data_IF_437687060126
#
_entry.id   IF_437687060126
#
_cell.length_a   1.000
_cell.length_b   1.000
_cell.length_c   1.000
_cell.angle_alpha   90.00
_cell.angle_beta   90.00
_cell.angle_gamma   90.00
#
_symmetry.space_group_name_H-M   'P 1'
#
loop_
_entity.id
_entity.type
_entity.pdbx_description
1 polymer ?
#
# COMPACT_ATOMS: atom_id res chain seq x y z
N UNK A 1 3.25 -27.90 0.69
CA UNK A 1 1.95 -26.99 -0.10
C UNK A 1 2.98 -26.07 -1.22
N UNK A 2 2.37 -26.45 -2.30
CA UNK A 2 2.89 -25.89 -3.49
C UNK A 2 2.99 -24.12 -3.84
N UNK A 3 3.69 -23.29 -3.14
CA UNK A 3 3.69 -21.90 -3.32
C UNK A 3 2.67 -21.67 -4.92
N UNK A 4 1.69 -20.28 -4.46
CA UNK A 4 1.62 -19.81 -5.93
C UNK A 4 2.50 -19.32 -6.43
N UNK A 5 3.81 -18.68 -6.32
CA UNK A 5 4.68 -18.12 -6.78
C UNK A 5 5.72 -19.25 -7.99
N UNK A 6 5.21 -20.37 -7.66
CA UNK A 6 5.73 -22.00 -8.35
C UNK A 6 5.72 -21.50 -9.73
N UNK A 7 6.18 -21.41 -10.29
CA UNK A 7 6.15 -21.68 -12.42
C UNK A 7 5.25 -20.16 -12.52
N UNK A 8 5.25 -19.46 -11.91
CA UNK A 8 4.76 -17.87 -12.18
C UNK A 8 5.91 -16.56 -12.18
N UNK A 9 7.22 -16.45 -12.88
CA UNK A 9 7.99 -15.96 -13.22
C UNK A 9 7.86 -14.82 -12.54
N UNK A 10 6.95 -13.70 -13.44
CA UNK A 10 6.28 -12.55 -13.40
C UNK A 10 5.10 -12.33 -11.88
N UNK A 11 4.96 -13.07 -11.33
CA UNK A 11 4.39 -12.63 -10.05
C UNK A 11 5.19 -12.79 -9.02
N UNK A 12 6.16 -13.99 -9.38
CA UNK A 12 7.39 -14.22 -8.51
C UNK A 12 8.72 -12.75 -8.37
N UNK A 13 8.73 -12.14 -9.12
CA UNK A 13 9.40 -11.01 -10.01
C UNK A 13 8.54 -9.55 -9.05
N UNK A 14 7.45 -9.61 -9.49
CA UNK A 14 6.43 -8.79 -8.42
C UNK A 14 6.90 -8.80 -7.00
N UNK A 15 6.80 -10.23 -6.86
CA UNK A 15 6.63 -10.42 -4.98
C UNK A 15 7.80 -9.97 -4.76
N UNK A 16 8.90 -10.40 -5.11
CA UNK A 16 10.55 -10.37 -5.11
C UNK A 16 10.84 -8.34 -4.96
N UNK A 17 10.23 -7.51 -5.70
CA UNK A 17 10.27 -6.58 -5.83
C UNK A 17 10.07 -5.25 -4.62
N UNK A 18 8.27 -5.71 -4.33
CA UNK A 18 7.96 -5.42 -3.04
C UNK A 18 9.34 -5.98 -1.60
N UNK A 19 9.55 -7.00 -1.74
CA UNK A 19 10.72 -7.38 -1.07
C UNK A 19 11.88 -6.37 -0.70
N UNK A 20 12.31 -6.24 -1.84
CA UNK A 20 13.60 -5.65 -1.95
C UNK A 20 13.32 -4.18 -1.71
N UNK A 21 12.21 -3.91 -2.11
CA UNK A 21 11.60 -2.40 -1.45
C UNK A 21 11.62 -2.38 0.08
N UNK A 22 10.76 -3.52 0.82
CA UNK A 22 10.60 -3.36 1.69
C UNK A 22 12.54 -3.54 2.71
N UNK A 23 13.37 -4.22 2.10
CA UNK A 23 14.58 -4.20 2.97
C UNK A 23 15.45 -2.74 2.75
N UNK A 24 14.97 -1.75 1.42
CA UNK A 24 15.57 -0.49 1.32
C UNK A 24 15.19 0.68 2.63
N UNK A 25 13.59 0.35 2.50
CA UNK A 25 12.86 1.30 3.58
C UNK A 25 13.21 0.85 5.52
N UNK A 26 13.54 0.11 5.50
CA UNK A 26 14.09 -1.03 6.60
C UNK A 26 15.37 -0.21 7.15
N UNK A 27 16.28 -0.44 5.82
CA UNK A 27 17.90 0.00 6.12
C UNK A 27 17.87 1.66 6.54
N UNK A 28 16.85 2.33 5.63
CA UNK A 28 16.64 3.35 5.86
C UNK A 28 16.11 4.07 7.31
N UNK A 29 16.07 3.23 8.18
CA UNK A 29 15.52 3.50 9.37
C UNK A 29 13.59 4.02 8.99
N UNK A 30 13.06 3.77 7.89
CA UNK A 30 11.74 4.63 7.32
C UNK A 30 10.74 3.11 7.55
N UNK A 31 10.52 2.50 8.60
CA UNK A 31 10.40 1.77 8.73
C UNK A 31 10.55 0.57 9.98
N UNK A 32 10.46 1.17 11.15
CA UNK A 32 10.33 0.94 12.19
C UNK A 32 9.69 -0.07 12.87
N UNK A 33 9.63 -1.57 13.46
CA UNK A 33 8.84 -2.44 13.84
C UNK A 33 8.26 -2.84 12.80
N UNK A 34 7.10 -2.59 13.45
CA UNK A 34 5.97 -3.40 12.42
C UNK A 34 5.78 -2.13 11.42
N UNK A 35 6.13 -0.39 11.66
CA UNK A 35 5.74 -0.08 10.78
C UNK A 35 6.19 0.10 9.36
N UNK A 36 4.86 1.29 8.77
CA UNK A 36 5.13 1.00 7.28
C UNK A 36 4.36 -0.02 6.42
N UNK A 37 3.76 0.16 5.66
CA UNK A 37 3.02 -0.85 4.62
C UNK A 37 3.51 -0.35 3.22
N UNK A 38 3.17 -1.90 2.02
CA UNK A 38 3.23 -1.84 0.83
C UNK A 38 1.97 -3.09 0.50
N UNK A 39 1.31 -2.41 -0.78
CA UNK A 39 0.52 -3.57 -1.52
C UNK A 39 0.96 -2.93 -3.00
N UNK A 40 0.68 -4.16 -3.51
CA UNK A 40 0.84 -4.04 -4.99
C UNK A 40 -0.62 -4.53 -5.58
N UNK A 41 -1.00 -3.99 -6.88
CA UNK A 41 -1.80 -5.14 -7.56
C UNK A 41 -1.29 -5.78 -8.28
N UNK A 42 -1.60 -7.01 -8.30
CA UNK A 42 -0.59 -8.28 -9.16
C UNK A 42 -2.14 -8.97 -10.38
N UNK A 43 -2.88 -8.40 -10.27
CA UNK A 43 -3.97 -8.95 -10.99
C UNK A 43 -3.68 -8.59 -13.07
N UNK A 44 -2.82 -8.23 -13.42
CA UNK A 44 -2.36 -8.61 -14.92
C UNK A 44 -1.46 -9.75 -14.93
N UNK A 45 -1.14 -9.84 -13.70
CA UNK A 45 -0.24 -11.37 -13.83
C UNK A 45 -0.61 -13.20 -12.95
N UNK A 46 -2.07 -12.53 -12.76
CA UNK A 46 -3.15 -13.62 -11.95
C UNK A 46 -3.28 -14.23 -13.25
N UNK A 47 -2.89 -15.84 -13.07
CA UNK A 47 -3.67 -16.63 -14.45
C UNK A 47 -4.90 -17.78 -13.79
N UNK A 48 -5.55 -18.19 -14.98
CA UNK A 48 -6.63 -18.81 -14.46
C UNK A 48 -6.40 -19.72 -13.33
N UNK A 49 -5.42 -20.55 -12.51
CA UNK A 49 -5.49 -21.67 -12.05
C UNK A 49 -5.31 -20.64 -10.56
N UNK A 50 -4.56 -19.42 -10.91
CA UNK A 50 -4.95 -18.45 -9.35
C UNK A 50 -6.09 -18.08 -9.10
N UNK A 51 -6.99 -17.45 -10.29
CA UNK A 51 -7.94 -16.68 -10.51
C UNK A 51 -9.13 -18.44 -9.30
N UNK A 52 -9.04 -19.65 -10.02
CA UNK A 52 -9.95 -20.83 -8.97
C UNK A 52 -9.85 -20.77 -7.96
N UNK A 53 -8.62 -20.35 -7.09
CA UNK A 53 -7.78 -21.12 -5.76
C UNK A 53 -9.30 -20.62 -4.85
N UNK A 54 -8.93 -21.48 -4.14
CA UNK A 54 -10.70 -21.29 -2.74
C UNK A 54 -9.98 -20.75 -2.07
N UNK A 55 -10.85 -19.25 -1.22
CA UNK A 55 -10.29 -18.82 -0.30
C UNK A 55 -10.04 -19.57 0.67
N UNK A 56 -8.48 -19.05 1.56
CA UNK A 56 -7.91 -19.49 2.78
C UNK A 56 -8.35 -18.55 4.23
N UNK A 57 -9.80 -17.74 4.14
CA UNK A 57 -10.08 -16.98 5.28
C UNK A 57 -11.30 -16.60 4.65
N UNK A 58 -12.30 -16.14 5.51
CA UNK A 58 -13.56 -15.68 5.59
C UNK A 58 -13.46 -14.72 4.75
N UNK A 59 -14.52 -13.79 4.65
CA UNK A 59 -15.10 -12.87 3.89
C UNK A 59 -14.18 -11.83 5.13
N UNK A 60 -13.57 -10.60 4.63
CA UNK A 60 -12.99 -9.26 5.33
C UNK A 60 -14.23 -8.35 4.66
N UNK A 61 -14.29 -7.69 5.27
CA UNK A 61 -15.05 -5.87 5.08
C UNK A 61 -13.92 -5.19 4.95
N UNK A 62 -13.71 -4.23 3.78
CA UNK A 62 -12.59 -3.08 3.80
C UNK A 62 -13.27 -2.22 4.51
N UNK A 63 -14.63 -1.73 4.89
CA UNK A 63 -15.88 -0.85 5.08
C UNK A 63 -15.67 0.42 4.77
N UNK A 64 -15.61 0.39 3.00
CA UNK A 64 -15.74 1.01 2.48
C UNK A 64 -15.70 0.03 0.87
N UNK A 65 -16.63 1.14 -0.08
CA UNK A 65 -17.38 0.22 -1.65
C UNK A 65 -16.13 0.76 -2.46
N UNK A 66 -15.46 0.21 -3.28
CA UNK A 66 -14.01 0.26 -3.97
C UNK A 66 -14.47 -0.10 -5.39
N UNK A 67 -15.30 0.81 -6.33
CA UNK A 67 -15.92 0.31 -7.54
C UNK A 67 -14.99 -0.45 -8.55
N UNK A 68 -13.63 0.57 -8.86
CA UNK A 68 -12.54 0.21 -9.76
C UNK A 68 -11.85 -1.03 -9.48
N UNK A 69 -11.97 -1.25 -8.14
CA UNK A 69 -11.25 -2.80 -7.70
C UNK A 69 -11.73 -4.08 -7.98
N UNK A 70 -13.24 -4.39 -8.60
CA UNK A 70 -13.80 -5.34 -8.88
C UNK A 70 -12.84 -6.63 -9.61
N UNK A 71 -12.64 -7.60 -8.49
CA UNK A 71 -12.14 -8.58 -8.89
C UNK A 71 -10.18 -8.60 -8.89
N UNK A 72 -10.03 -7.68 -8.40
CA UNK A 72 -8.69 -6.99 -8.78
C UNK A 72 -7.50 -7.79 -7.52
N UNK A 73 -6.66 -8.20 -7.81
CA UNK A 73 -5.56 -9.02 -6.44
C UNK A 73 -4.34 -8.28 -6.31
N UNK A 74 -4.37 -8.02 -4.73
CA UNK A 74 -3.33 -7.74 -4.39
C UNK A 74 -2.52 -8.47 -3.65
N UNK A 75 -0.83 -8.71 -3.85
CA UNK A 75 -0.29 -8.55 -2.52
C UNK A 75 0.02 -7.67 -1.43
N UNK A 76 0.02 -7.78 -0.10
CA UNK A 76 0.00 -7.03 0.69
C UNK A 76 1.25 -7.50 2.01
N UNK A 77 1.25 -6.57 2.45
CA UNK A 77 1.97 -6.38 3.63
C UNK A 77 1.23 -7.11 4.63
N UNK A 78 1.91 -7.98 5.91
CA UNK A 78 0.59 -8.42 6.56
C UNK A 78 0.90 -7.52 7.99
N UNK A 79 -0.45 -7.48 8.90
CA UNK A 79 -0.88 -6.78 9.75
C UNK A 79 0.55 -7.34 11.03
N UNK A 80 1.37 -6.53 11.95
CA UNK A 80 2.08 -6.53 12.94
C UNK A 80 3.35 -7.51 12.35
N UNK A 81 3.67 -7.49 10.58
CA UNK A 81 5.24 -7.99 10.72
C UNK A 81 6.12 -6.72 10.10
N UNK A 82 6.88 -7.09 10.28
CA UNK A 82 8.23 -6.00 10.03
C UNK A 82 8.15 -6.08 8.19
N UNK A 83 9.20 -5.11 7.91
CA UNK A 83 9.31 -4.81 6.00
C UNK A 83 10.82 -5.36 6.28
N UNK A 84 11.54 -5.80 7.77
CA UNK A 84 12.67 -6.51 7.38
C UNK A 84 12.20 -7.94 7.48
N UNK A 85 11.37 -8.65 7.87
CA UNK A 85 11.03 -9.53 7.67
C UNK A 85 10.24 -10.09 6.34
N UNK A 86 9.41 -9.07 6.03
CA UNK A 86 8.83 -9.27 4.47
C UNK A 86 10.07 -9.40 3.26
N UNK A 87 11.52 -8.46 3.35
CA UNK A 87 12.25 -8.56 2.45
C UNK A 87 13.07 -9.80 2.98
N UNK A 88 12.99 -10.84 3.60
CA UNK A 88 13.63 -11.81 3.78
C UNK A 88 12.39 -13.03 3.33
N UNK A 89 11.08 -13.24 3.38
CA UNK A 89 10.16 -14.45 3.67
C UNK A 89 9.10 -13.34 3.43
N UNK A 90 8.53 -13.24 2.06
CA UNK A 90 7.48 -12.10 1.61
C UNK A 90 6.81 -13.25 2.09
N UNK A 91 6.42 -14.63 1.41
CA UNK A 91 5.05 -14.86 1.33
C UNK A 91 4.81 -15.04 2.70
N UNK A 92 6.07 -15.44 3.91
CA UNK A 92 5.22 -15.51 5.28
C UNK A 92 4.58 -14.25 6.00
N UNK A 93 5.43 -13.25 5.62
CA UNK A 93 5.20 -11.97 6.11
C UNK A 93 4.00 -11.23 5.02
N UNK A 94 3.53 -11.43 4.00
CA UNK A 94 2.51 -10.89 3.15
C UNK A 94 1.45 -11.75 2.67
N UNK A 95 0.40 -11.59 2.18
CA UNK A 95 -0.55 -12.21 1.78
C UNK A 95 -1.23 -11.61 0.23
N UNK A 96 -2.01 -13.01 -0.25
CA UNK A 96 -2.30 -12.39 -1.30
C UNK A 96 -3.99 -12.66 -1.46
N UNK A 97 -4.33 -11.59 -1.90
CA UNK A 97 -6.00 -10.97 -1.39
C UNK A 97 -6.36 -11.03 -2.65
N UNK A 98 -8.14 -11.15 -3.03
CA UNK A 98 -9.01 -10.91 -4.03
C UNK A 98 -9.95 -10.26 -3.21
N UNK A 99 -10.45 -9.19 -4.16
CA UNK A 99 -11.39 -8.41 -3.98
C UNK A 99 -12.81 -8.79 -4.44
N UNK A 100 -13.86 -9.06 -3.67
CA UNK A 100 -14.89 -9.43 -4.16
C UNK A 100 -15.49 -8.47 -4.76
N UNK A 101 -16.83 -8.94 -5.67
CA UNK A 101 -17.48 -8.72 -6.88
C UNK A 101 -18.30 -7.82 -6.08
N UNK A 102 -18.99 -7.59 -4.94
CA UNK A 102 -19.58 -6.41 -4.61
C UNK A 102 -18.68 -5.16 -4.58
N UNK A 103 -17.04 -5.35 -3.98
CA UNK A 103 -16.13 -4.08 -4.06
C UNK A 103 -16.45 -3.46 -2.62
N UNK A 104 -16.62 -4.18 -1.53
CA UNK A 104 -17.01 -4.27 -0.51
C UNK A 104 -15.87 -4.94 0.45
N UNK A 105 -15.80 -6.23 0.10
CA UNK A 105 -15.11 -7.25 0.50
C UNK A 105 -13.95 -7.68 -0.01
N UNK A 106 -13.11 -8.56 0.88
CA UNK A 106 -11.73 -9.32 0.50
C UNK A 106 -11.91 -10.76 0.85
N UNK A 107 -11.23 -11.81 0.29
CA UNK A 107 -10.46 -13.12 0.65
C UNK A 107 -8.95 -13.02 0.85
N UNK A 108 -8.37 -14.25 1.73
CA UNK A 108 -7.19 -14.73 1.37
C UNK A 108 -6.96 -15.91 0.56
N UNK A 109 -6.45 -15.78 -0.62
CA UNK A 109 -6.35 -17.00 -1.36
C UNK A 109 -4.94 -17.54 -1.38
N UNK A 110 -3.92 -17.11 -0.88
CA UNK A 110 -2.30 -17.71 -0.84
C UNK A 110 -1.83 -16.91 -0.01
N UNK A 111 -0.68 -17.56 0.55
CA UNK A 111 0.09 -19.22 0.94
C UNK A 111 -0.10 -19.12 1.93
N UNK A 112 -0.41 -18.20 2.90
CA UNK A 112 -1.00 -18.41 4.39
C UNK A 112 -1.93 -17.05 4.80
N UNK A 113 -2.68 -17.76 5.90
CA UNK A 113 -3.90 -17.02 6.01
C UNK A 113 -3.09 -15.76 6.77
N UNK A 114 -2.26 -15.15 6.55
CA UNK A 114 -1.69 -13.40 6.76
C UNK A 114 -2.39 -12.98 6.98
N UNK A 115 -3.14 -12.19 7.99
CA UNK A 115 -4.13 -10.82 7.38
C UNK A 115 -3.33 -9.45 7.39
N UNK A 116 -3.95 -9.02 6.27
CA UNK A 116 -3.55 -7.88 5.81
C UNK A 116 -3.13 -6.54 6.57
N UNK A 117 -2.67 -5.49 5.76
CA UNK A 117 -1.83 -4.54 6.82
C UNK A 117 -3.27 -3.51 7.35
N UNK A 118 -3.31 -3.55 8.69
CA UNK A 118 -5.07 -2.45 9.14
C UNK A 118 -4.95 -1.76 8.44
N UNK A 119 -4.02 -0.56 7.57
CA UNK A 119 -4.18 0.43 6.87
C UNK A 119 -4.70 -0.15 5.84
N UNK A 120 -4.88 -1.29 4.93
CA UNK A 120 -5.23 -1.70 3.69
C UNK A 120 -6.80 -1.04 3.28
N UNK A 121 -7.54 -0.69 4.34
CA UNK A 121 -8.65 1.30 3.33
C UNK A 121 -7.96 1.49 2.66
N UNK A 122 -6.92 2.49 3.68
CA UNK A 122 -6.31 3.62 2.55
C UNK A 122 -5.56 3.21 1.47
N UNK A 123 -4.90 1.91 1.43
CA UNK A 123 -3.81 1.49 0.24
C UNK A 123 -4.69 0.76 -0.94
N UNK A 124 -6.39 0.45 -0.34
CA UNK A 124 -7.32 -0.10 -1.71
C UNK A 124 -7.73 0.87 -2.36
N UNK A 125 -8.13 2.16 -1.37
CA UNK A 125 -8.60 3.58 -1.80
C UNK A 125 -7.75 4.23 -2.58
N UNK A 126 -6.33 3.63 -2.37
CA UNK A 126 -5.50 4.23 -3.37
C UNK A 126 -5.44 3.71 -4.80
N UNK A 127 -5.18 2.38 -4.84
CA UNK A 127 -5.24 1.79 -5.65
C UNK A 127 -6.87 2.30 -6.46
N UNK A 128 -7.80 1.95 -5.96
CA UNK A 128 -9.09 2.62 -6.74
C UNK A 128 -9.03 3.64 -7.22
N UNK A 129 -8.44 4.92 -6.82
CA UNK A 129 -8.47 5.87 -7.10
C UNK A 129 -7.29 6.18 -8.20
N UNK A 130 -6.34 4.99 -8.66
CA UNK A 130 -5.40 5.33 -9.58
C UNK A 130 -5.54 4.28 -10.51
N UNK A 131 -6.67 3.20 -10.44
CA UNK A 131 -7.06 2.26 -11.62
C UNK A 131 -8.47 3.51 -12.03
N UNK A 132 -9.01 4.47 -11.19
CA UNK A 132 -10.17 5.38 -11.96
C UNK A 132 -9.53 6.38 -12.54
N UNK A 133 -8.22 7.00 -12.41
CA UNK A 133 -7.52 7.66 -13.13
C UNK A 133 -6.76 7.25 -14.29
N UNK A 134 -6.64 5.92 -14.45
CA UNK A 134 -6.18 5.44 -15.51
C UNK A 134 -4.38 5.54 -15.48
N UNK A 135 -3.53 6.31 -14.69
CA UNK A 135 -2.24 6.34 -14.32
C UNK A 135 -1.31 5.05 -14.44
N UNK A 136 -1.87 3.69 -14.37
CA UNK A 136 -1.01 2.99 -14.29
C UNK A 136 -0.39 2.61 -13.15
N UNK A 137 -0.37 3.38 -12.11
CA UNK A 137 0.41 2.82 -10.61
C UNK A 137 0.05 1.72 -10.09
N UNK A 138 0.74 0.33 -10.02
CA UNK A 138 0.28 -0.40 -9.67
C UNK A 138 0.87 -1.09 -7.92
N UNK A 139 1.68 0.24 -7.06
CA UNK A 139 2.28 0.12 -5.89
C UNK A 139 1.39 1.31 -5.11
N UNK A 140 1.09 0.79 -3.84
CA UNK A 140 0.70 2.23 -2.91
C UNK A 140 1.98 1.93 -1.54
N UNK A 141 2.49 2.78 -1.28
CA UNK A 141 3.27 2.74 -0.18
C UNK A 141 3.48 3.32 0.99
N UNK A 142 3.24 3.35 2.26
CA UNK A 142 3.51 3.91 3.52
C UNK A 142 4.73 3.98 3.97
N UNK A 143 5.43 4.86 4.82
CA UNK A 143 6.65 4.72 5.37
C UNK A 143 6.52 5.64 6.33
N UNK A 144 7.76 5.80 6.94
CA UNK A 144 7.71 6.82 8.50
C UNK A 144 8.96 7.51 8.42
N UNK A 145 9.48 8.51 7.30
CA UNK A 145 10.93 8.94 7.31
C UNK A 145 10.57 9.81 8.49
N UNK A 146 11.48 10.01 9.19
CA UNK A 146 11.76 10.47 10.36
C UNK A 146 11.81 11.82 10.54
N UNK A 147 12.72 12.56 9.17
CA UNK A 147 12.85 13.73 9.48
C UNK A 147 11.94 15.10 8.91
N UNK A 148 10.33 13.79 8.17
CA UNK A 148 9.41 14.60 7.93
C UNK A 148 8.41 14.42 9.04
N UNK A 149 8.61 13.21 9.97
CA UNK A 149 7.35 12.93 10.76
C UNK A 149 8.08 13.83 12.08
N UNK A 150 9.65 14.88 12.02
CA UNK A 150 9.82 15.42 13.19
C UNK A 150 9.33 17.22 12.65
N UNK A 151 9.08 17.45 11.08
CA UNK A 151 8.81 18.48 10.63
C UNK A 151 7.30 18.73 10.87
N UNK A 152 6.26 17.66 10.94
CA UNK A 152 4.63 17.36 11.38
C UNK A 152 4.60 18.06 12.82
N UNK A 153 5.64 18.01 13.84
CA UNK A 153 5.87 18.84 15.37
C UNK A 153 5.69 19.60 15.06
N UNK A 154 6.06 20.70 14.33
CA UNK A 154 6.18 22.24 14.42
C UNK A 154 4.82 22.92 13.53
N UNK A 155 4.23 23.26 14.60
CA UNK A 155 3.16 23.72 13.51
C UNK A 155 3.26 24.70 12.04
N UNK A 156 4.60 25.66 12.01
CA UNK A 156 4.75 26.47 11.04
C UNK A 156 4.80 25.10 9.84
N UNK A 157 5.21 24.00 9.65
CA UNK A 157 5.03 22.89 8.33
C UNK A 157 3.49 22.18 8.62
N UNK A 158 2.68 22.77 9.01
CA UNK A 158 1.55 22.19 8.95
C UNK A 158 0.38 22.81 7.80
N UNK A 159 0.55 24.05 7.58
CA UNK A 159 0.08 24.10 6.10
C UNK A 159 0.76 24.26 5.12
N UNK A 160 0.02 23.10 4.15
CA UNK A 160 0.55 22.79 3.11
C UNK A 160 1.70 23.40 1.90
N UNK A 161 1.23 24.65 1.65
CA UNK A 161 1.82 25.90 0.63
C UNK A 161 3.12 25.93 1.23
N UNK A 162 3.15 26.54 2.90
CA UNK A 162 4.50 26.70 3.34
C UNK A 162 5.50 25.42 3.19
N UNK A 163 4.94 24.52 3.49
CA UNK A 163 5.80 22.73 3.58
C UNK A 163 6.64 22.75 2.11
N UNK A 164 5.22 22.72 1.11
CA UNK A 164 5.63 22.50 -0.40
C UNK A 164 6.75 23.69 -0.66
N UNK A 165 6.58 25.00 -0.30
CA UNK A 165 7.84 25.44 -0.86
C UNK A 165 9.18 26.07 -0.44
N UNK A 166 9.24 25.04 1.44
CA UNK A 166 9.77 25.34 2.15
C UNK A 166 10.67 24.09 1.09
N UNK A 167 10.17 23.16 0.90
CA UNK A 167 11.24 21.86 0.71
C UNK A 167 11.53 21.94 -0.94
N UNK A 168 10.72 22.66 -1.68
CA UNK A 168 10.78 22.92 -2.98
C UNK A 168 12.07 24.15 -3.30
N UNK A 169 12.36 25.10 -2.13
CA UNK A 169 13.50 25.68 -2.21
C UNK A 169 14.85 25.43 -1.74
N UNK A 170 14.76 23.99 -1.03
CA UNK A 170 16.06 23.38 -0.70
C UNK A 170 16.81 22.68 -1.58
N UNK A 171 15.74 21.57 -2.57
CA UNK A 171 16.48 21.49 -3.59
C UNK A 171 15.55 21.37 -4.85
N UNK A 172 16.07 21.46 -6.11
CA UNK A 172 15.16 21.59 -7.18
C UNK A 172 14.65 19.85 -7.66
N UNK A 173 15.01 18.84 -7.01
CA UNK A 173 14.78 17.35 -6.73
C UNK A 173 13.20 17.58 -6.58
N UNK A 174 13.28 17.96 -5.42
CA UNK A 174 11.81 17.79 -5.06
C UNK A 174 10.94 18.67 -5.63
N UNK A 175 10.87 19.47 -6.54
CA UNK A 175 10.19 20.14 -7.08
C UNK A 175 9.74 19.01 -8.28
N UNK A 176 10.96 18.63 -9.08
CA UNK A 176 10.72 17.45 -10.53
C UNK A 176 10.08 16.45 -9.70
N UNK A 177 10.43 15.35 -9.06
CA UNK A 177 9.59 14.68 -8.61
C UNK A 177 7.94 14.98 -7.83
N UNK A 178 7.81 16.04 -7.07
CA UNK A 178 6.49 16.20 -6.57
C UNK A 178 6.38 17.67 -6.92
N UNK A 179 5.97 17.98 -8.17
CA UNK A 179 5.60 18.97 -9.28
C UNK A 179 4.29 19.42 -8.62
N UNK A 180 3.56 18.75 -7.91
CA UNK A 180 1.85 19.78 -7.87
C UNK A 180 1.99 19.45 -6.02
N UNK A 181 3.23 19.32 -5.54
CA UNK A 181 3.63 19.80 -4.19
C UNK A 181 2.77 18.54 -2.81
N UNK A 182 2.50 18.85 -1.84
CA UNK A 182 2.45 17.82 -0.62
C UNK A 182 1.15 17.84 -0.07
N UNK A 183 0.13 16.97 0.05
CA UNK A 183 -0.98 17.16 0.73
C UNK A 183 -0.59 16.73 2.16
N UNK A 184 -1.14 17.58 3.10
CA UNK A 184 -1.38 17.25 4.76
C UNK A 184 -2.47 16.61 5.19
N UNK A 185 -2.68 15.82 5.74
CA UNK A 185 -3.64 14.89 6.57
C UNK A 185 -3.97 15.54 7.98
N UNK A 186 -4.62 15.62 8.47
CA UNK A 186 -5.13 16.15 9.74
C UNK A 186 -4.90 14.53 10.80
N UNK A 187 -4.65 14.16 11.88
CA UNK A 187 -4.81 13.50 12.61
C UNK A 187 -6.00 12.56 12.35
N UNK A 188 -5.74 11.45 12.11
CA UNK A 188 -7.15 10.51 11.88
C UNK A 188 -6.45 8.92 12.76
N UNK A 189 -7.28 8.55 12.70
CA UNK A 189 -7.31 6.89 13.67
C UNK A 189 -6.79 5.74 12.61
N UNK A 190 -5.32 5.62 12.56
CA UNK A 190 -4.58 4.50 11.65
C UNK A 190 -5.50 3.37 11.12
N UNK A 191 -5.92 2.97 10.15
CA UNK A 191 -6.62 1.94 9.82
C UNK A 191 -7.99 1.78 9.54
N UNK A 192 -8.25 3.59 10.10
CA UNK A 192 -9.39 3.95 9.92
C UNK A 192 -10.20 4.27 8.26
N UNK A 193 -11.54 3.91 8.10
CA UNK A 193 -12.04 4.86 6.81
C UNK A 193 -11.96 6.37 7.15
N UNK A 194 -12.08 6.95 7.95
CA UNK A 194 -11.98 7.93 8.07
C UNK A 194 -10.59 8.66 7.36
N UNK A 195 -9.63 8.04 7.41
CA UNK A 195 -7.87 8.36 7.80
C UNK A 195 -8.09 7.68 5.86
N UNK A 196 -8.37 6.80 5.49
CA UNK A 196 -8.44 6.83 3.64
C UNK A 196 -9.50 7.86 2.93
N UNK A 197 -10.77 8.17 3.56
CA UNK A 197 -11.06 9.17 3.14
C UNK A 197 -10.41 10.59 3.03
N UNK A 198 -9.88 10.75 4.04
CA UNK A 198 -8.86 12.25 3.99
C UNK A 198 -7.40 11.96 3.21
N UNK A 199 -7.24 10.66 3.25
CA UNK A 199 -5.87 9.98 2.00
C UNK A 199 -6.59 10.92 0.71
N UNK A 200 -7.85 10.16 0.24
CA UNK A 200 -8.11 9.93 -0.95
C UNK A 200 -8.42 11.57 -1.08
N UNK A 201 -8.94 12.44 -0.63
CA UNK A 201 -9.22 13.96 -0.73
C UNK A 201 -7.93 14.62 -1.06
N UNK A 202 -7.00 14.38 -0.41
CA UNK A 202 -5.70 14.93 -0.86
C UNK A 202 -5.65 14.15 -1.91
N UNK A 203 -5.12 13.19 -2.13
CA UNK A 203 -4.50 12.37 -3.37
C UNK A 203 -5.36 13.38 -4.53
N UNK A 204 -6.94 13.57 -4.45
CA UNK A 204 -7.56 13.92 -6.03
C UNK A 204 -6.59 15.87 -6.23
N UNK A 205 -6.45 16.25 -5.10
CA UNK A 205 -5.23 17.62 -5.72
C UNK A 205 -4.46 17.35 -6.24
N UNK A 206 -3.21 16.11 -6.14
CA UNK A 206 -2.03 15.89 -6.61
C UNK A 206 -2.27 14.72 -7.53
#
# INVERSE_FOLDING_TARGET
MKSILDNRPELAKQVADVAEVAGYLWQKGWAERNGGNITINITDVVDDEIRNLKPISDVVQIGTKLPYLKGCYFFCKGTNKRMRDLARLPMENGSVIRILDDCAGYVIIADNPVKPTSELPSHLSMHNLSISRGNGYKAALHTHPIDLIAMTHNRAFLEKDKLTYLLWSMIPETRAFCPRGLGIIPYAMPGSVALAEATIKELEEY
#
